data_IF_400803333999
#
_entry.id   IF_400803333999
#
_cell.length_a   1.000
_cell.length_b   1.000
_cell.length_c   1.000
_cell.angle_alpha   90.00
_cell.angle_beta   90.00
_cell.angle_gamma   90.00
#
_symmetry.space_group_name_H-M   'P 1'
#
loop_
_entity.id
_entity.type
_entity.pdbx_description
1 polymer ?
#
# COMPACT_ATOMS: atom_id res chain seq x y z
N UNK A 1 -9.01 15.90 -19.23
CA UNK A 1 -8.26 14.92 -19.66
C UNK A 1 -8.81 13.44 -19.32
N UNK A 2 -8.83 12.72 -20.30
CA UNK A 2 -9.30 11.26 -20.46
C UNK A 2 -8.19 10.26 -19.62
N UNK A 3 -8.36 10.19 -18.80
CA UNK A 3 -7.42 8.70 -18.16
C UNK A 3 -7.57 7.58 -18.25
N UNK A 4 -7.04 6.62 -19.36
CA UNK A 4 -7.13 5.51 -19.69
C UNK A 4 -7.22 4.84 -18.40
N UNK A 5 -7.61 4.05 -17.83
CA UNK A 5 -7.58 3.01 -17.06
C UNK A 5 -6.72 1.99 -17.45
N UNK A 6 -5.58 1.84 -17.44
CA UNK A 6 -4.58 1.02 -17.15
C UNK A 6 -4.98 -0.23 -17.27
N UNK A 7 -5.16 -1.70 -17.52
CA UNK A 7 -5.55 -2.70 -17.17
C UNK A 7 -4.95 -3.58 -16.20
N UNK A 8 -5.15 -3.69 -14.83
CA UNK A 8 -4.53 -4.44 -13.69
C UNK A 8 -3.19 -5.59 -14.09
N UNK A 9 -3.84 -6.37 -15.05
CA UNK A 9 -2.60 -7.67 -15.53
C UNK A 9 -1.81 -6.79 -15.92
N UNK A 10 -1.28 -5.30 -17.04
CA UNK A 10 -0.53 -4.88 -17.59
C UNK A 10 -0.07 -3.57 -16.40
N UNK A 11 -0.36 -3.32 -15.49
CA UNK A 11 -0.27 -2.76 -14.91
C UNK A 11 0.94 -3.50 -13.37
N UNK A 12 0.84 -4.75 -13.45
CA UNK A 12 1.32 -5.52 -13.04
C UNK A 12 2.93 -6.22 -13.88
N UNK A 13 2.50 -6.53 -14.98
CA UNK A 13 3.74 -7.03 -16.20
C UNK A 13 4.60 -5.94 -16.16
N UNK A 14 4.19 -4.25 -16.51
CA UNK A 14 4.88 -3.77 -16.35
C UNK A 14 6.08 -3.25 -14.98
N UNK A 15 5.31 -3.41 -13.86
CA UNK A 15 6.21 -3.26 -12.75
C UNK A 15 6.78 -4.60 -12.47
N UNK A 16 6.53 -5.76 -13.05
CA UNK A 16 7.56 -7.07 -12.78
C UNK A 16 9.13 -6.72 -13.67
N UNK A 17 8.55 -6.21 -14.96
CA UNK A 17 9.67 -6.27 -15.90
C UNK A 17 10.90 -5.06 -15.25
N UNK A 18 10.43 -4.59 -14.21
CA UNK A 18 11.77 -3.16 -14.13
C UNK A 18 12.28 -3.93 -12.55
N UNK A 19 11.67 -5.12 -12.08
CA UNK A 19 12.19 -5.66 -10.89
C UNK A 19 13.79 -6.45 -11.39
N UNK A 20 14.51 -6.47 -10.29
CA UNK A 20 15.50 -7.26 -10.49
C UNK A 20 15.56 -8.63 -10.33
N UNK A 21 16.35 -9.32 -11.71
CA UNK A 21 16.65 -10.77 -11.77
C UNK A 21 16.67 -11.67 -10.94
N UNK A 22 17.09 -11.06 -9.70
CA UNK A 22 17.17 -12.11 -8.97
C UNK A 22 16.09 -11.98 -7.31
N UNK A 23 15.31 -11.37 -7.63
CA UNK A 23 13.93 -11.41 -6.82
C UNK A 23 13.20 -12.60 -6.84
N UNK A 24 13.19 -13.24 -5.29
CA UNK A 24 12.15 -14.26 -5.67
C UNK A 24 10.82 -14.19 -5.70
N UNK A 25 9.62 -15.28 -5.49
CA UNK A 25 8.37 -14.81 -5.68
C UNK A 25 8.01 -14.08 -4.71
N UNK A 26 8.20 -14.34 -3.48
CA UNK A 26 7.91 -13.67 -2.51
C UNK A 26 8.52 -12.36 -2.43
N UNK A 27 9.21 -11.53 -3.55
CA UNK A 27 9.42 -10.31 -3.41
C UNK A 27 8.81 -9.28 -3.95
N UNK A 28 8.30 -10.41 -5.38
CA UNK A 28 7.99 -10.07 -6.66
C UNK A 28 6.53 -9.69 -6.34
N UNK A 29 5.88 -10.38 -5.02
CA UNK A 29 4.35 -10.13 -4.44
C UNK A 29 4.48 -9.60 -3.37
N UNK A 30 5.42 -9.12 -2.63
CA UNK A 30 5.75 -7.98 -1.63
C UNK A 30 5.29 -6.35 -2.57
N UNK A 31 6.04 -6.48 -3.73
CA UNK A 31 6.21 -5.35 -4.53
C UNK A 31 4.83 -5.02 -4.96
N UNK A 32 4.34 -6.06 -5.65
CA UNK A 32 3.04 -5.98 -6.03
C UNK A 32 2.21 -5.41 -5.25
N UNK A 33 1.31 -5.86 -3.90
CA UNK A 33 1.30 -5.99 -2.52
C UNK A 33 1.51 -4.14 -1.86
N UNK A 34 3.08 -3.84 -1.94
CA UNK A 34 2.98 -2.23 -1.52
C UNK A 34 2.99 -1.46 -2.74
N UNK A 35 3.23 -1.61 -4.09
CA UNK A 35 1.94 -0.59 -5.23
C UNK A 35 0.41 -0.21 -4.72
N UNK A 36 -0.37 -2.08 -4.81
CA UNK A 36 -1.52 -1.57 -4.33
C UNK A 36 -1.97 -0.94 -3.19
N UNK A 37 -1.00 -0.84 -2.31
CA UNK A 37 -1.39 -0.21 -0.92
C UNK A 37 -1.13 1.21 -0.78
N UNK A 38 0.01 1.63 -1.26
CA UNK A 38 0.20 3.01 -2.15
C UNK A 38 -0.86 3.68 -2.85
N UNK A 39 -1.59 3.18 -3.80
CA UNK A 39 -2.74 3.48 -4.66
C UNK A 39 -3.61 3.68 -3.94
N UNK A 40 -4.08 2.83 -2.79
CA UNK A 40 -5.07 2.78 -2.34
C UNK A 40 -4.94 4.01 -1.07
N UNK A 41 -4.05 4.19 -0.65
CA UNK A 41 -3.41 5.28 0.22
C UNK A 41 -3.95 6.87 -0.87
N UNK A 42 -3.58 6.78 -1.64
CA UNK A 42 -3.55 8.17 -2.98
C UNK A 42 -5.39 8.12 -2.63
N UNK A 43 -6.28 7.50 -3.05
CA UNK A 43 -7.77 7.59 -3.07
C UNK A 43 -8.17 7.54 -1.76
N UNK A 44 -7.53 7.12 -0.83
CA UNK A 44 -8.21 7.53 0.55
C UNK A 44 -7.63 9.10 0.67
N UNK A 45 -6.35 9.48 0.51
CA UNK A 45 -6.52 10.83 1.03
C UNK A 45 -7.09 12.05 -0.18
N UNK A 46 -7.67 11.17 -1.62
CA UNK A 46 -8.60 11.99 -2.12
C UNK A 46 -10.28 11.96 -1.94
N UNK A 47 -10.52 11.14 -1.14
CA UNK A 47 -11.52 10.29 -0.68
C UNK A 47 -11.80 11.15 0.91
N UNK A 48 -10.95 11.62 1.71
CA UNK A 48 -10.70 12.17 2.77
C UNK A 48 -10.66 11.02 4.05
N UNK A 49 -10.44 9.87 3.40
CA UNK A 49 -10.75 8.59 4.47
C UNK A 49 -9.14 8.81 5.28
N UNK A 50 -9.01 10.05 6.18
CA UNK A 50 -7.56 10.04 6.56
C UNK A 50 -7.22 10.78 8.13
N UNK A 51 -6.58 10.05 8.94
CA UNK A 51 -6.79 10.21 10.12
C UNK A 51 -5.36 11.40 10.43
N UNK A 52 -6.22 12.04 11.42
CA UNK A 52 -5.71 13.07 11.77
C UNK A 52 -4.25 12.66 12.95
N UNK A 53 -3.67 13.62 13.45
CA UNK A 53 -2.50 12.88 14.33
C UNK A 53 -2.94 12.62 15.74
N UNK A 54 -4.02 13.31 15.90
CA UNK A 54 -4.53 12.56 17.24
C UNK A 54 -5.09 11.21 16.96
N UNK A 55 -5.59 10.85 16.32
CA UNK A 55 -6.34 9.92 15.82
C UNK A 55 -5.34 9.09 15.97
N UNK A 56 -4.22 8.83 15.04
CA UNK A 56 -2.93 8.13 14.74
C UNK A 56 -2.17 8.05 16.28
N UNK A 57 -2.33 8.71 17.42
CA UNK A 57 -1.69 8.71 18.10
C UNK A 57 -2.65 7.69 19.19
N UNK A 58 -3.89 7.97 19.26
CA UNK A 58 -4.58 6.86 19.96
C UNK A 58 -4.75 5.63 19.55
N UNK A 59 -4.99 5.41 18.43
CA UNK A 59 -4.90 4.08 17.90
C UNK A 59 -3.40 3.55 18.42
N UNK A 60 -2.48 3.77 18.12
CA UNK A 60 -1.12 3.23 18.27
C UNK A 60 -0.82 2.92 20.04
N UNK A 61 -1.26 3.76 20.92
CA UNK A 61 -1.85 3.55 21.84
C UNK A 61 -2.77 2.22 22.56
N UNK A 62 -3.66 2.18 21.69
CA UNK A 62 -4.51 0.82 22.01
C UNK A 62 -3.63 -0.31 21.39
N UNK A 63 -3.13 -0.56 20.09
CA UNK A 63 -2.35 -1.32 19.82
C UNK A 63 -1.63 -2.04 20.92
N UNK A 64 -0.68 -0.81 21.58
CA UNK A 64 0.53 -1.29 22.45
C UNK A 64 -0.15 -2.04 23.94
N UNK A 65 -1.36 -1.65 24.04
CA UNK A 65 -2.08 -2.43 25.29
C UNK A 65 -2.53 -3.26 24.74
N UNK A 66 -2.76 -3.83 23.31
CA UNK A 66 -3.26 -5.20 22.71
C UNK A 66 -2.00 -5.95 22.77
N UNK A 67 -1.48 -5.68 22.70
CA UNK A 67 0.00 -6.35 21.68
C UNK A 67 1.16 -7.05 23.29
N UNK A 68 0.32 -6.90 24.61
CA UNK A 68 0.56 -7.68 25.51
C UNK A 68 1.90 -7.00 26.10
N UNK A 69 2.35 -6.06 25.72
CA UNK A 69 3.98 -5.07 26.22
C UNK A 69 3.46 -3.48 27.33
N UNK A 70 3.09 -4.17 28.24
CA UNK A 70 3.35 -3.38 29.52
C UNK A 70 4.55 -3.54 30.18
#
# INVERSE_FOLDING_TARGET
MNTVKIPAKLEAIHLIEKLPDDYSMDEIMGELYFKQQVKQGLQDVEGGRVYSHEQIKNMVVKWRKSSGRI
#
